data_IF_113586906557
#
_entry.id   IF_113586906557
#
_cell.length_a   1.000
_cell.length_b   1.000
_cell.length_c   1.000
_cell.angle_alpha   90.00
_cell.angle_beta   90.00
_cell.angle_gamma   90.00
#
_symmetry.space_group_name_H-M   'P 1'
#
loop_
_entity.id
_entity.type
_entity.pdbx_description
1 polymer ?
#
# COMPACT_ATOMS: atom_id res chain seq x y z
N UNK A 1 0.10 -1.99 -36.59
CA UNK A 1 -0.89 -1.20 -35.63
C UNK A 1 -0.11 -1.51 -34.12
N UNK A 2 -0.05 -2.61 -33.73
CA UNK A 2 1.06 -2.68 -32.67
C UNK A 2 2.84 -1.97 -32.30
N UNK A 3 3.22 -2.43 -33.19
CA UNK A 3 4.51 -2.09 -33.72
C UNK A 3 4.50 -0.56 -33.95
N UNK A 4 3.84 0.34 -34.08
CA UNK A 4 3.46 1.83 -33.80
C UNK A 4 3.44 2.33 -32.60
N UNK A 5 2.37 1.53 -32.03
CA UNK A 5 1.66 2.01 -30.95
C UNK A 5 2.83 1.95 -29.36
N UNK A 6 3.64 0.48 -29.96
CA UNK A 6 4.99 0.66 -28.75
C UNK A 6 6.04 1.14 -28.78
N UNK A 7 6.21 1.63 -30.40
CA UNK A 7 7.39 2.84 -30.35
C UNK A 7 7.06 3.72 -29.71
N UNK A 8 6.12 4.33 -30.15
CA UNK A 8 5.64 5.83 -29.16
C UNK A 8 5.15 5.78 -27.73
N UNK A 9 4.49 4.92 -27.31
CA UNK A 9 5.01 4.54 -25.75
C UNK A 9 6.11 4.67 -25.03
N UNK A 10 6.88 3.95 -25.90
CA UNK A 10 8.56 3.27 -25.53
C UNK A 10 9.15 4.57 -25.53
N UNK A 11 8.92 5.47 -26.22
CA UNK A 11 9.94 6.62 -26.58
C UNK A 11 9.03 7.56 -25.02
N UNK A 12 7.46 7.82 -24.87
CA UNK A 12 7.77 8.60 -23.78
C UNK A 12 7.53 7.60 -22.73
N UNK A 13 7.94 6.70 -22.09
CA UNK A 13 8.19 6.28 -21.15
C UNK A 13 9.63 5.83 -20.86
N UNK A 14 11.08 6.12 -21.77
CA UNK A 14 11.99 6.32 -21.77
C UNK A 14 12.28 7.74 -21.46
N UNK A 15 11.46 8.66 -21.86
CA UNK A 15 11.67 10.62 -22.17
C UNK A 15 11.23 11.00 -20.08
N UNK A 16 10.02 10.31 -19.78
CA UNK A 16 9.62 10.85 -18.68
C UNK A 16 8.96 10.20 -17.50
N UNK A 17 9.27 8.78 -17.73
CA UNK A 17 8.76 7.96 -16.42
C UNK A 17 10.02 6.63 -16.53
N UNK A 18 11.18 6.71 -17.01
CA UNK A 18 12.33 5.88 -16.92
C UNK A 18 13.04 5.59 -15.43
N UNK A 19 12.77 6.51 -14.94
CA UNK A 19 13.65 7.30 -13.77
C UNK A 19 13.08 7.04 -12.06
N UNK A 20 12.22 7.62 -12.38
CA UNK A 20 11.21 8.26 -11.08
C UNK A 20 9.61 7.26 -11.50
N UNK A 21 9.59 6.83 -10.19
CA UNK A 21 8.01 6.16 -9.97
C UNK A 21 7.29 7.10 -10.55
N UNK A 22 6.00 6.98 -11.16
CA UNK A 22 4.95 7.89 -11.44
C UNK A 22 3.76 6.81 -11.78
N UNK A 23 2.50 7.59 -11.43
CA UNK A 23 1.44 6.99 -11.36
C UNK A 23 0.67 7.82 -12.11
N UNK A 24 0.10 7.05 -13.47
CA UNK A 24 -1.49 7.37 -14.09
C UNK A 24 -2.29 6.63 -13.89
N UNK A 25 -3.46 7.59 -13.76
CA UNK A 25 -4.83 7.04 -13.21
C UNK A 25 -5.82 8.04 -14.34
N UNK A 26 -6.72 7.28 -14.78
CA UNK A 26 -7.59 7.67 -15.69
C UNK A 26 -9.13 7.46 -14.73
N UNK A 27 -9.90 8.64 -14.75
CA UNK A 27 -11.36 8.04 -14.58
C UNK A 27 -12.06 8.66 -15.53
N UNK A 28 -13.50 8.26 -15.78
CA UNK A 28 -14.45 8.55 -16.50
C UNK A 28 -15.49 9.28 -16.04
N UNK A 29 -15.16 9.62 -14.80
CA UNK A 29 -15.67 10.62 -13.79
C UNK A 29 -15.99 12.14 -14.94
N UNK A 30 -16.91 12.61 -15.07
CA UNK A 30 -16.53 13.74 -15.95
C UNK A 30 -16.41 15.34 -14.93
N UNK A 31 -16.82 14.80 -13.63
CA UNK A 31 -16.38 15.63 -11.94
C UNK A 31 -15.08 15.81 -11.39
N UNK A 32 -14.16 17.11 -12.22
CA UNK A 32 -12.97 17.58 -11.62
C UNK A 32 -13.00 17.79 -10.31
N UNK A 33 -13.98 17.88 -8.91
CA UNK A 33 -13.40 18.02 -7.75
C UNK A 33 -14.02 16.75 -7.53
N UNK A 34 -15.09 15.77 -8.12
CA UNK A 34 -14.74 14.59 -7.35
C UNK A 34 -14.04 13.68 -7.85
N UNK A 35 -12.93 13.87 -9.00
CA UNK A 35 -11.40 12.86 -9.08
C UNK A 35 -10.30 13.66 -8.06
N UNK A 36 -10.32 15.02 -7.73
CA UNK A 36 -9.79 15.41 -6.86
C UNK A 36 -10.11 15.05 -5.20
N UNK A 37 -11.09 15.29 -5.07
CA UNK A 37 -11.45 14.39 -3.75
C UNK A 37 -11.28 12.91 -3.66
N UNK A 38 -11.08 12.65 -4.54
CA UNK A 38 -10.86 10.96 -4.59
C UNK A 38 -9.50 10.38 -4.31
N UNK A 39 -8.60 11.57 -4.20
CA UNK A 39 -7.60 11.21 -4.30
C UNK A 39 -7.35 12.00 -2.79
N UNK A 40 -7.90 12.71 -2.11
CA UNK A 40 -7.62 13.16 -0.84
C UNK A 40 -7.61 14.63 -1.09
N UNK A 41 -7.13 15.61 -2.20
CA UNK A 41 -7.27 16.54 -2.87
C UNK A 41 -8.12 17.81 -2.34
N UNK A 42 -7.86 18.43 -2.23
CA UNK A 42 -8.71 20.08 -2.46
C UNK A 42 -9.23 20.92 -3.57
N UNK A 43 -10.20 20.47 -4.55
CA UNK A 43 -9.62 21.52 -5.41
C UNK A 43 -10.27 22.56 -5.64
N UNK A 44 -10.10 23.08 -4.83
CA UNK A 44 -10.00 24.77 -4.54
C UNK A 44 -8.96 25.83 -4.37
N UNK A 45 -8.05 24.52 -3.89
CA UNK A 45 -6.53 24.79 -3.90
C UNK A 45 -6.07 24.79 -5.24
N UNK A 46 -6.26 24.11 -6.33
CA UNK A 46 -5.41 23.98 -7.80
C UNK A 46 -5.31 25.66 -8.00
N UNK A 47 -3.48 24.63 -8.50
CA UNK A 47 -2.85 26.05 -9.72
C UNK A 47 -2.29 25.32 -10.74
N UNK A 48 -1.92 26.29 -11.46
CA UNK A 48 -1.33 25.81 -13.53
C UNK A 48 -0.22 25.59 -13.03
N UNK A 49 -0.48 24.45 -13.20
CA UNK A 49 1.27 23.38 -13.83
C UNK A 49 1.24 22.77 -14.63
N UNK A 50 2.10 22.11 -15.64
CA UNK A 50 2.45 21.19 -16.23
C UNK A 50 3.26 20.35 -15.59
N UNK A 51 3.44 18.99 -15.87
CA UNK A 51 4.18 17.75 -15.43
C UNK A 51 5.90 18.12 -15.39
N UNK A 52 6.18 18.65 -15.89
CA UNK A 52 8.08 18.89 -15.77
C UNK A 52 8.39 18.97 -14.50
N UNK A 53 7.12 20.43 -14.04
CA UNK A 53 7.54 21.39 -12.79
C UNK A 53 7.12 20.54 -11.90
N UNK A 54 6.27 19.39 -12.11
CA UNK A 54 5.54 19.12 -10.91
C UNK A 54 6.49 17.52 -10.41
N UNK A 55 7.21 17.08 -11.40
CA UNK A 55 8.26 16.48 -11.27
C UNK A 55 9.48 17.00 -10.41
N UNK A 56 9.79 17.91 -10.84
CA UNK A 56 10.79 19.08 -10.20
C UNK A 56 10.68 19.10 -8.67
N UNK A 57 8.97 19.44 -8.36
CA UNK A 57 8.89 19.58 -7.07
C UNK A 57 8.61 18.90 -6.31
N UNK A 58 8.09 17.02 -6.84
CA UNK A 58 8.33 16.24 -6.06
C UNK A 58 9.54 15.97 -5.82
N UNK A 59 10.53 15.69 -6.38
CA UNK A 59 12.20 15.60 -6.17
C UNK A 59 12.38 16.00 -4.69
N UNK A 60 12.09 17.06 -4.69
CA UNK A 60 12.31 17.95 -3.24
C UNK A 60 11.74 16.90 -2.20
N UNK A 61 10.76 16.02 -2.27
CA UNK A 61 10.11 15.97 -1.30
C UNK A 61 10.66 14.90 0.02
N UNK A 62 11.33 14.71 -0.04
CA UNK A 62 12.37 14.06 0.92
C UNK A 62 12.90 15.08 1.97
N UNK A 63 11.90 16.95 1.75
CA UNK A 63 11.99 17.92 2.71
C UNK A 63 10.70 17.69 3.57
N UNK A 64 10.52 16.96 5.19
CA UNK A 64 9.66 17.58 5.67
C UNK A 64 8.36 18.52 5.38
N UNK A 65 7.72 18.08 5.05
CA UNK A 65 6.00 19.06 5.14
C UNK A 65 5.86 19.12 3.53
N UNK A 66 6.58 18.77 2.50
CA UNK A 66 6.26 18.10 1.19
C UNK A 66 5.15 17.46 0.78
N UNK A 67 3.72 18.01 0.23
CA UNK A 67 3.11 16.86 0.46
C UNK A 67 2.91 16.01 -1.15
N UNK A 68 1.93 15.49 -1.36
CA UNK A 68 2.24 14.46 -2.50
C UNK A 68 1.58 15.13 -3.60
N UNK A 69 2.30 15.61 -5.06
CA UNK A 69 1.09 16.19 -5.70
C UNK A 69 0.71 15.48 -6.87
N UNK A 70 -0.36 15.90 -7.20
CA UNK A 70 -1.11 15.90 -8.65
C UNK A 70 -1.47 16.56 -9.55
N UNK A 71 -1.06 16.18 -10.78
CA UNK A 71 -1.26 16.95 -12.24
C UNK A 71 -2.48 16.08 -13.00
N UNK A 72 -3.72 17.14 -12.76
CA UNK A 72 -4.66 16.64 -13.26
C UNK A 72 -5.30 17.46 -14.59
N UNK A 73 -5.55 16.92 -15.75
CA UNK A 73 -5.76 16.93 -17.00
C UNK A 73 -6.70 16.46 -17.75
N UNK A 74 -7.17 16.94 -18.71
CA UNK A 74 -8.45 16.08 -19.39
C UNK A 74 -7.69 15.03 -20.99
N UNK A 75 -7.55 13.92 -21.50
CA UNK A 75 -7.54 13.27 -22.37
C UNK A 75 -8.46 12.92 -23.51
N UNK A 76 -9.05 13.21 -23.80
CA UNK A 76 -10.49 13.00 -24.29
C UNK A 76 -11.83 13.11 -23.59
N UNK A 77 -12.35 12.21 -23.84
CA UNK A 77 -13.40 12.22 -22.00
C UNK A 77 -12.80 11.57 -21.23
N UNK A 78 -11.71 11.48 -20.45
CA UNK A 78 -10.85 11.17 -19.38
C UNK A 78 -10.33 12.48 -18.77
N UNK A 79 -10.73 12.53 -17.29
CA UNK A 79 -9.15 13.48 -16.72
C UNK A 79 -8.17 11.71 -16.59
N UNK A 80 -7.12 12.18 -16.33
CA UNK A 80 -5.97 11.78 -16.37
C UNK A 80 -5.51 12.57 -15.17
N UNK A 81 -4.77 11.96 -14.25
CA UNK A 81 -4.27 12.14 -12.62
C UNK A 81 -2.66 11.47 -12.94
N UNK A 82 -1.62 12.74 -13.30
CA UNK A 82 -0.51 12.03 -12.66
C UNK A 82 0.11 12.27 -11.96
N UNK A 83 0.78 11.83 -10.91
CA UNK A 83 1.61 11.60 -9.81
C UNK A 83 2.91 11.24 -10.15
N UNK A 84 3.53 12.44 -9.94
CA UNK A 84 5.42 12.28 -10.26
C UNK A 84 5.80 11.25 -8.68
N UNK A 85 6.65 10.61 -8.91
CA UNK A 85 6.96 10.00 -7.22
C UNK A 85 5.83 9.83 -6.45
N UNK A 86 4.66 9.38 -7.10
CA UNK A 86 3.40 8.73 -5.83
C UNK A 86 2.92 7.92 -6.10
N UNK A 87 1.99 6.92 -5.63
CA UNK A 87 1.57 5.76 -5.74
C UNK A 87 -0.51 5.62 -5.88
N UNK A 88 -1.21 7.23 -5.33
CA UNK A 88 -2.05 7.12 -4.93
C UNK A 88 -3.49 6.72 -5.06
N UNK A 89 -3.06 7.03 -6.52
CA UNK A 89 -4.01 6.35 -7.59
C UNK A 89 -4.16 4.55 -7.73
N UNK A 90 -3.11 4.01 -7.54
CA UNK A 90 -2.82 2.37 -7.53
C UNK A 90 -3.78 1.85 -6.45
N UNK A 91 -4.12 2.47 -5.15
CA UNK A 91 -4.60 2.50 -4.20
C UNK A 91 -6.27 1.81 -4.56
N UNK A 92 -6.52 0.81 -3.76
CA UNK A 92 -8.08 0.02 -4.18
C UNK A 92 -9.43 1.61 -3.71
N UNK A 93 -8.93 1.89 -2.65
CA UNK A 93 -10.07 3.05 -1.75
C UNK A 93 -10.19 3.80 -3.06
N UNK A 94 -9.08 5.00 -3.81
CA UNK A 94 -8.68 5.92 -4.60
C UNK A 94 -9.49 5.32 -5.51
N UNK A 95 -9.37 3.89 -6.37
CA UNK A 95 -9.53 3.29 -7.70
C UNK A 95 -11.34 3.44 -7.03
N UNK A 96 -11.45 2.41 -6.53
CA UNK A 96 -12.95 2.77 -5.88
C UNK A 96 -14.04 3.81 -6.04
N UNK A 97 -13.23 4.79 -5.51
CA UNK A 97 -14.01 5.71 -5.39
C UNK A 97 -14.34 6.78 -6.82
N UNK A 98 -13.02 6.62 -7.61
CA UNK A 98 -13.10 6.74 -8.68
C UNK A 98 -13.94 6.33 -9.77
N UNK A 99 -14.51 4.76 -9.53
CA UNK A 99 -14.96 3.68 -10.55
C UNK A 99 -16.35 3.76 -9.76
N UNK A 100 -17.19 4.88 -8.61
CA UNK A 100 -18.72 5.03 -7.89
C UNK A 100 -19.49 5.21 -9.07
N UNK A 101 -19.28 5.72 -10.06
CA UNK A 101 -20.17 6.01 -10.84
C UNK A 101 -19.55 5.84 -12.60
N UNK A 102 -18.59 5.33 -12.91
CA UNK A 102 -18.22 4.74 -13.65
C UNK A 102 -16.69 3.73 -13.80
N UNK A 103 -15.90 4.36 -14.12
CA UNK A 103 -14.68 3.10 -14.70
C UNK A 103 -13.03 4.27 -14.33
N UNK A 104 -12.71 2.88 -13.93
CA UNK A 104 -11.07 4.18 -13.45
C UNK A 104 -9.54 2.88 -14.08
N UNK A 105 -8.24 3.30 -14.80
CA UNK A 105 -7.95 2.39 -14.96
C UNK A 105 -6.63 3.31 -14.21
N UNK A 106 -5.64 2.66 -13.71
CA UNK A 106 -3.88 3.18 -12.85
C UNK A 106 -3.30 2.28 -13.43
N UNK A 107 -1.73 3.20 -13.78
CA UNK A 107 -0.62 2.41 -14.26
C UNK A 107 0.26 2.85 -13.17
N UNK A 108 0.67 2.38 -12.46
CA UNK A 108 1.97 2.80 -11.39
C UNK A 108 3.11 2.17 -11.91
N UNK A 109 4.27 2.87 -12.36
CA UNK A 109 5.43 2.73 -13.38
C UNK A 109 6.42 2.95 -12.46
N UNK A 110 7.13 1.73 -11.56
CA UNK A 110 7.65 2.12 -10.19
C UNK A 110 8.85 2.01 -10.16
N UNK A 111 9.67 2.31 -11.46
CA UNK A 111 11.50 2.23 -11.38
C UNK A 111 11.86 0.92 -11.21
N UNK A 112 12.50 1.02 -9.88
CA UNK A 112 13.36 -0.67 -9.70
C UNK A 112 11.97 -1.16 -8.51
N UNK A 113 10.87 -1.05 -8.41
CA UNK A 113 10.16 -1.63 -7.88
C UNK A 113 8.67 -2.30 -8.77
N UNK A 114 8.01 -2.57 -8.01
CA UNK A 114 6.65 -3.75 -8.58
C UNK A 114 5.77 -2.42 -9.57
N UNK A 115 5.69 -2.40 -11.15
CA UNK A 115 4.70 -2.11 -11.97
C UNK A 115 3.37 -2.31 -11.89
N UNK A 116 2.35 -1.94 -11.24
CA UNK A 116 1.23 -2.02 -11.19
C UNK A 116 -0.12 -2.05 -12.60
N UNK A 117 -0.57 -2.93 -12.81
CA UNK A 117 -1.80 -1.95 -13.56
C UNK A 117 -3.27 -2.30 -13.18
N UNK A 118 -4.07 -1.42 -12.67
CA UNK A 118 -5.34 -1.90 -11.78
C UNK A 118 -6.66 -1.33 -12.38
N UNK A 119 -7.70 -2.09 -12.68
CA UNK A 119 -9.30 -1.63 -13.50
C UNK A 119 -10.00 -1.77 -12.59
N UNK A 120 -11.04 -1.10 -12.52
CA UNK A 120 -12.09 -0.75 -11.73
C UNK A 120 -13.47 -0.35 -12.64
N UNK A 121 -14.22 -1.14 -12.53
CA UNK A 121 -15.25 0.01 -13.00
C UNK A 121 -16.66 -1.09 -12.26
N UNK A 122 -17.91 0.25 -12.19
CA UNK A 122 -19.18 -0.02 -11.32
C UNK A 122 -19.59 -1.28 -11.54
N UNK A 123 -19.86 -2.12 -10.20
CA UNK A 123 -20.36 -3.39 -10.76
C UNK A 123 -19.77 -4.57 -11.34
N UNK A 124 -18.15 -4.30 -11.03
CA UNK A 124 -17.30 -5.42 -11.75
C UNK A 124 -16.43 -5.52 -10.47
N UNK A 125 -15.63 -6.71 -10.34
CA UNK A 125 -14.73 -7.36 -9.26
C UNK A 125 -13.35 -6.23 -10.21
N UNK A 126 -12.81 -5.68 -8.86
CA UNK A 126 -11.38 -4.58 -9.20
C UNK A 126 -10.26 -6.07 -10.14
N UNK A 127 -9.84 -5.40 -11.25
CA UNK A 127 -8.33 -6.07 -11.47
C UNK A 127 -7.19 -5.40 -10.78
N UNK A 128 -6.12 -6.10 -10.65
CA UNK A 128 -4.63 -5.59 -10.77
C UNK A 128 -3.91 -6.58 -10.71
N UNK A 129 -3.16 -6.50 -11.81
CA UNK A 129 -2.10 -6.83 -12.36
C UNK A 129 -0.44 -6.24 -11.94
N UNK A 130 0.59 -7.37 -11.51
CA UNK A 130 2.01 -7.38 -11.40
C UNK A 130 2.61 -7.55 -12.90
N UNK A 131 2.77 -6.39 -13.87
CA UNK A 131 3.40 -6.50 -14.90
C UNK A 131 4.88 -6.96 -14.83
N UNK A 132 5.30 -7.42 -13.64
CA UNK A 132 6.83 -8.02 -13.79
C UNK A 132 6.60 -9.70 -13.44
N UNK A 133 5.39 -10.30 -12.73
CA UNK A 133 4.97 -11.55 -12.03
C UNK A 133 4.17 -11.90 -12.75
N UNK A 134 2.84 -11.34 -13.04
CA UNK A 134 1.63 -12.20 -13.15
C UNK A 134 1.20 -12.81 -14.03
N UNK A 135 0.48 -14.06 -13.79
CA UNK A 135 -0.10 -14.94 -14.91
C UNK A 135 -1.01 -14.21 -16.24
N UNK A 136 -1.18 -14.59 -17.06
CA UNK A 136 -1.89 -14.74 -18.12
C UNK A 136 -3.32 -14.22 -18.24
N UNK A 137 -3.98 -14.72 -16.46
CA UNK A 137 -5.23 -14.58 -16.67
C UNK A 137 -5.73 -13.82 -16.12
N UNK A 138 -5.04 -12.89 -15.32
CA UNK A 138 -5.57 -11.41 -14.46
C UNK A 138 -6.03 -11.01 -15.86
N UNK A 139 -4.66 -10.42 -16.61
CA UNK A 139 -4.04 -10.24 -18.19
C UNK A 139 -6.02 -10.08 -19.07
N UNK A 140 -6.03 -11.26 -18.81
CA UNK A 140 -7.46 -11.83 -19.89
C UNK A 140 -8.61 -11.36 -19.32
N UNK A 141 -8.67 -11.12 -17.80
CA UNK A 141 -9.88 -10.15 -16.99
C UNK A 141 -9.98 -8.63 -17.42
N UNK A 142 -8.75 -8.07 -18.30
CA UNK A 142 -9.20 -6.98 -18.44
C UNK A 142 -10.26 -6.83 -19.82
N UNK A 143 -10.72 -5.61 -19.73
CA UNK A 143 -11.37 -4.92 -20.76
C UNK A 143 -11.05 -5.32 -22.38
N UNK A 144 -9.74 -6.03 -22.88
CA UNK A 144 -9.35 -6.16 -23.92
C UNK A 144 -8.75 -7.41 -24.40
N UNK A 145 -9.60 -7.66 -25.08
CA UNK A 145 -9.45 -9.56 -25.74
C UNK A 145 -7.68 -9.66 -25.95
N UNK A 146 -7.00 -9.26 -26.03
CA UNK A 146 -5.71 -9.23 -26.79
C UNK A 146 -4.33 -8.87 -25.75
N UNK A 147 -5.04 -8.71 -24.21
CA UNK A 147 -4.27 -8.08 -23.23
C UNK A 147 -3.01 -8.84 -22.95
N UNK A 148 -3.49 -10.43 -22.63
CA UNK A 148 -2.12 -10.64 -22.45
C UNK A 148 -0.84 -11.41 -23.87
N UNK A 149 -1.23 -10.92 -25.10
CA UNK A 149 -0.75 -10.86 -26.22
C UNK A 149 0.22 -9.66 -26.54
N UNK A 150 -0.23 -8.35 -26.31
CA UNK A 150 0.03 -7.17 -25.58
C UNK A 150 1.76 -7.34 -25.05
N UNK A 151 0.77 -7.91 -23.74
CA UNK A 151 2.12 -7.74 -22.65
C UNK A 151 2.84 -8.82 -22.73
N UNK A 152 2.91 -10.14 -23.86
CA UNK A 152 3.78 -11.12 -23.97
C UNK A 152 5.01 -10.82 -25.25
N UNK A 153 4.28 -9.52 -26.27
CA UNK A 153 4.95 -9.44 -26.82
C UNK A 153 6.06 -7.99 -26.54
N UNK A 154 6.01 -7.30 -25.52
CA UNK A 154 6.95 -6.41 -24.70
C UNK A 154 8.16 -7.65 -23.80
N UNK A 155 8.08 -9.04 -23.43
CA UNK A 155 8.92 -10.28 -22.71
C UNK A 155 8.75 -9.60 -21.46
N UNK A 156 9.56 -10.36 -21.23
CA UNK A 156 9.69 -10.64 -19.36
C UNK A 156 10.93 -9.80 -18.79
N UNK A 157 11.67 -9.51 -19.75
CA UNK A 157 13.32 -9.05 -19.12
C UNK A 157 13.48 -7.72 -19.56
N UNK A 158 12.69 -6.76 -19.89
CA UNK A 158 12.45 -5.55 -20.77
C UNK A 158 11.29 -4.89 -19.92
N UNK A 159 11.59 -4.12 -18.39
CA UNK A 159 11.09 -3.46 -18.00
C UNK A 159 10.36 -2.32 -18.93
N UNK A 160 11.15 -1.55 -19.71
CA UNK A 160 10.58 0.20 -20.12
C UNK A 160 9.35 -0.41 -21.74
N UNK A 161 10.27 -1.77 -21.98
CA UNK A 161 8.90 -2.57 -23.42
C UNK A 161 7.49 -3.00 -22.54
N UNK A 162 7.99 -3.45 -20.97
CA UNK A 162 6.59 -3.39 -20.22
C UNK A 162 5.52 -2.75 -20.05
N UNK A 163 6.32 -1.48 -19.15
CA UNK A 163 5.61 -0.25 -19.27
C UNK A 163 4.91 0.17 -20.27
N UNK A 164 5.63 0.28 -21.27
CA UNK A 164 5.05 0.73 -22.89
C UNK A 164 4.04 -0.12 -23.43
N UNK A 165 3.97 -1.33 -22.96
CA UNK A 165 2.67 -2.50 -23.22
C UNK A 165 1.37 -2.19 -22.43
N UNK A 166 1.65 -1.73 -20.98
CA UNK A 166 0.63 -1.23 -20.15
C UNK A 166 -0.13 -0.31 -20.88
N UNK A 167 0.71 1.13 -21.13
CA UNK A 167 0.57 2.35 -21.94
C UNK A 167 -0.52 1.46 -22.78
N UNK A 168 -0.27 0.98 -24.07
CA UNK A 168 -0.82 0.64 -24.71
C UNK A 168 -2.17 -0.26 -24.51
N UNK A 169 -2.31 -0.93 -23.32
CA UNK A 169 -3.29 -1.84 -22.55
C UNK A 169 -4.44 -0.60 -21.88
N UNK A 170 -4.09 0.55 -21.52
CA UNK A 170 -4.32 2.14 -21.45
C UNK A 170 -5.40 2.52 -22.31
N UNK A 171 -4.39 2.62 -23.57
CA UNK A 171 -4.95 3.27 -25.00
C UNK A 171 -6.22 2.46 -25.40
N UNK A 172 -6.25 1.06 -25.18
CA UNK A 172 -7.22 0.57 -25.52
C UNK A 172 -8.32 0.01 -24.80
N UNK A 173 -8.42 0.23 -23.46
CA UNK A 173 -9.77 0.32 -22.63
C UNK A 173 -10.15 1.79 -22.60
N UNK A 174 -9.55 2.75 -22.81
CA UNK A 174 -9.77 4.77 -22.43
C UNK A 174 -10.31 4.70 -23.73
N UNK A 175 -9.75 4.51 -25.02
CA UNK A 175 -9.81 4.67 -26.50
C UNK A 175 -9.27 6.09 -26.74
N UNK A 176 -8.13 6.39 -26.06
CA UNK A 176 -7.74 7.72 -25.96
C UNK A 176 -5.96 7.49 -25.72
N UNK A 177 -5.45 8.16 -26.37
CA UNK A 177 -3.53 8.21 -27.03
C UNK A 177 -3.11 9.44 -25.77
N UNK A 178 -2.65 8.86 -25.06
CA UNK A 178 -1.92 9.87 -23.73
C UNK A 178 -0.16 10.54 -24.62
N UNK A 179 -0.46 11.49 -24.85
CA UNK A 179 0.66 12.27 -26.17
C UNK A 179 2.41 13.05 -25.28
N UNK A 180 3.46 13.08 -25.95
CA UNK A 180 4.07 14.13 -25.03
C UNK A 180 3.30 15.44 -25.20
N UNK A 181 2.88 16.36 -26.03
CA UNK A 181 2.44 17.56 -26.27
C UNK A 181 1.19 17.82 -25.13
N UNK A 182 0.67 16.25 -24.05
CA UNK A 182 -0.23 16.38 -23.24
C UNK A 182 0.46 16.56 -22.35
N UNK A 183 1.52 16.11 -22.00
CA UNK A 183 2.80 16.24 -20.85
C UNK A 183 3.31 17.77 -20.97
N UNK A 184 3.69 18.22 -22.16
CA UNK A 184 4.12 19.47 -21.89
C UNK A 184 3.41 20.41 -21.92
N UNK A 185 1.84 20.43 -21.70
CA UNK A 185 1.08 21.61 -21.45
C UNK A 185 0.81 21.94 -19.98
N UNK A 186 0.96 23.45 -19.88
CA UNK A 186 0.46 24.32 -18.86
C UNK A 186 -0.56 24.64 -18.19
N UNK A 187 -1.57 23.80 -19.06
CA UNK A 187 -3.25 24.08 -19.17
C UNK A 187 -3.27 22.72 -17.52
N UNK A 188 -2.76 22.50 -17.30
CA UNK A 188 -3.11 21.65 -15.90
C UNK A 188 -3.11 21.81 -14.68
N UNK A 189 -4.12 21.16 -14.05
CA UNK A 189 -4.06 21.86 -12.30
C UNK A 189 -2.97 20.91 -11.49
N UNK A 190 -2.38 21.36 -10.48
CA UNK A 190 -2.14 20.90 -9.78
C UNK A 190 -2.41 21.06 -8.38
N UNK A 191 -2.63 19.94 -7.73
CA UNK A 191 -3.34 19.70 -6.74
C UNK A 191 -2.39 18.99 -5.50
N UNK A 192 -2.68 19.45 -4.39
CA UNK A 192 -1.84 18.79 -3.39
C UNK A 192 -2.74 17.86 -2.38
N UNK A 193 -2.12 16.78 -2.45
CA UNK A 193 -2.86 15.41 -1.39
C UNK A 193 -2.84 15.66 -0.14
N UNK A 194 -3.81 16.27 0.46
CA UNK A 194 -3.77 16.73 2.07
C UNK A 194 -4.38 16.40 2.93
N UNK A 195 -5.19 15.38 2.68
CA UNK A 195 -5.98 14.25 3.09
C UNK A 195 -6.34 12.69 2.70
N UNK A 196 -5.47 12.06 2.65
CA UNK A 196 -5.61 10.96 1.42
C UNK A 196 -6.60 10.09 2.27
N UNK A 197 -7.45 9.39 1.25
CA UNK A 197 -8.41 8.32 2.14
C UNK A 197 -7.44 7.04 2.94
N UNK A 198 -8.00 6.60 3.91
CA UNK A 198 -7.81 6.06 4.61
C UNK A 198 -7.52 4.84 4.04
N UNK A 199 -6.51 4.05 4.92
CA UNK A 199 -7.06 2.23 4.03
C UNK A 199 -8.20 1.19 3.99
N UNK A 200 -8.47 0.92 3.17
CA UNK A 200 -9.03 -0.39 3.72
C UNK A 200 -8.59 -1.57 4.78
N UNK A 201 -9.46 -1.31 5.77
CA UNK A 201 -9.21 -2.23 6.89
C UNK A 201 -8.83 -4.02 6.52
N UNK A 202 -9.80 -4.19 5.54
CA UNK A 202 -9.10 -5.43 4.93
C UNK A 202 -9.04 -5.21 3.46
N UNK A 203 -7.75 -5.23 2.94
CA UNK A 203 -6.96 -5.45 1.81
C UNK A 203 -7.71 -6.53 1.22
N UNK A 204 -8.26 -6.06 -0.61
CA UNK A 204 -8.88 -7.14 -1.30
C UNK A 204 -8.14 -8.59 -1.30
N UNK A 205 -6.98 -8.85 -1.06
CA UNK A 205 -5.92 -9.71 -1.56
C UNK A 205 -6.77 -10.80 -0.08
N UNK A 206 -7.35 -10.04 0.81
CA UNK A 206 -7.14 -11.03 2.23
C UNK A 206 -9.13 -10.75 2.55
N UNK A 207 -10.01 -10.26 1.75
CA UNK A 207 -11.53 -10.54 2.22
C UNK A 207 -11.78 -11.63 2.02
N UNK A 208 -11.25 -12.96 1.66
CA UNK A 208 -11.87 -14.08 1.75
C UNK A 208 -10.77 -14.89 2.37
N UNK A 209 -10.02 -14.48 3.26
CA UNK A 209 -9.18 -15.20 3.91
C UNK A 209 -9.53 -15.86 4.74
N UNK A 210 -9.15 -17.15 5.13
CA UNK A 210 -9.83 -17.94 6.43
C UNK A 210 -9.34 -17.13 7.75
N UNK A 211 -8.67 -16.46 7.68
CA UNK A 211 -7.69 -15.65 9.25
C UNK A 211 -9.10 -14.78 10.03
N UNK A 212 -9.96 -14.16 9.08
CA UNK A 212 -11.68 -13.55 9.30
C UNK A 212 -12.41 -13.72 10.15
N UNK A 213 -12.02 -15.74 10.35
CA UNK A 213 -13.12 -16.31 10.59
C UNK A 213 -12.64 -16.66 11.93
N UNK A 214 -11.10 -16.07 12.36
CA UNK A 214 -10.52 -16.25 13.60
C UNK A 214 -11.23 -15.36 14.71
N UNK A 215 -11.90 -15.84 15.35
CA UNK A 215 -13.41 -14.79 16.40
C UNK A 215 -12.39 -13.80 17.14
N UNK A 216 -11.06 -13.93 17.82
CA UNK A 216 -10.28 -11.90 18.42
C UNK A 216 -10.28 -11.48 17.08
N UNK A 217 -9.60 -11.83 15.92
CA UNK A 217 -9.30 -10.91 14.76
C UNK A 217 -10.58 -10.54 14.50
N UNK A 218 -11.64 -11.30 14.17
CA UNK A 218 -13.20 -10.78 13.52
C UNK A 218 -13.48 -9.83 14.87
N UNK A 219 -13.73 -9.79 15.79
CA UNK A 219 -14.04 -8.44 16.90
C UNK A 219 -13.55 -7.52 16.55
N UNK A 220 -12.13 -7.37 16.68
CA UNK A 220 -11.62 -5.95 16.49
C UNK A 220 -12.16 -5.55 14.85
N UNK A 221 -11.81 -6.33 13.85
CA UNK A 221 -12.25 -5.59 12.50
C UNK A 221 -13.66 -5.20 12.32
N UNK A 222 -14.27 -5.80 13.14
CA UNK A 222 -15.92 -5.36 13.37
C UNK A 222 -16.11 -3.85 13.71
N UNK A 223 -15.49 -3.79 14.75
CA UNK A 223 -15.33 -2.40 15.57
C UNK A 223 -14.03 -2.11 16.37
N UNK A 224 -13.44 -1.13 15.21
CA UNK A 224 -11.86 -0.84 15.50
C UNK A 224 -12.44 0.42 16.07
N UNK A 225 -11.86 0.38 17.24
CA UNK A 225 -12.18 2.08 18.57
C UNK A 225 -10.99 2.01 19.09
N UNK A 226 -10.76 2.36 20.23
CA UNK A 226 -9.63 3.14 21.13
C UNK A 226 -9.71 1.98 21.83
N UNK A 227 -10.69 1.40 22.68
CA UNK A 227 -11.20 0.25 23.55
C UNK A 227 -10.77 -0.86 22.67
N UNK A 228 -10.21 -1.28 21.45
CA UNK A 228 -9.26 -2.02 21.23
C UNK A 228 -8.00 -2.28 21.15
N UNK A 229 -7.23 -0.73 20.92
CA UNK A 229 -6.20 -0.78 21.07
C UNK A 229 -5.00 -2.27 22.05
N UNK A 230 -5.38 -1.66 23.05
CA UNK A 230 -4.71 -3.25 24.12
C UNK A 230 -4.67 -4.96 23.33
N UNK A 231 -6.17 -4.99 23.00
CA UNK A 231 -6.29 -6.14 22.70
C UNK A 231 -5.45 -6.68 20.79
N UNK A 232 -5.38 -5.41 20.10
CA UNK A 232 -5.03 -5.30 18.73
C UNK A 232 -2.62 -5.24 19.61
N UNK A 233 -2.78 -4.80 20.23
CA UNK A 233 -1.25 -4.76 20.35
C UNK A 233 -1.26 -6.15 20.95
N UNK A 234 -1.90 -7.05 21.61
CA UNK A 234 -1.58 -8.27 22.53
C UNK A 234 -1.85 -8.74 20.91
N UNK A 235 -2.74 -9.38 20.06
CA UNK A 235 -2.95 -10.02 18.63
C UNK A 235 -0.97 -10.08 18.15
N UNK A 236 -0.73 -8.97 17.61
CA UNK A 236 0.32 -8.46 16.85
C UNK A 236 1.44 -9.28 17.62
N UNK A 237 1.35 -8.67 19.04
CA UNK A 237 2.78 -9.70 19.67
C UNK A 237 2.76 -10.99 19.59
N UNK A 238 1.23 -11.70 19.65
CA UNK A 238 1.36 -13.53 19.92
C UNK A 238 1.73 -13.48 18.50
N UNK A 239 1.07 -12.96 17.37
CA UNK A 239 1.57 -13.67 16.20
C UNK A 239 2.70 -13.59 15.93
N UNK A 240 3.34 -12.38 16.05
CA UNK A 240 5.33 -12.62 15.75
C UNK A 240 5.72 -13.93 16.71
N UNK A 241 5.15 -13.75 18.02
CA UNK A 241 5.95 -14.71 18.85
C UNK A 241 5.98 -15.92 18.15
N UNK A 242 4.34 -16.40 18.09
CA UNK A 242 3.72 -17.87 17.14
C UNK A 242 4.94 -18.06 16.12
N UNK A 243 5.27 -16.99 15.01
CA UNK A 243 5.86 -17.38 13.82
C UNK A 243 7.27 -17.37 13.99
N UNK A 244 7.88 -17.36 15.26
CA UNK A 244 9.11 -17.28 15.42
C UNK A 244 10.05 -18.24 16.30
N UNK A 245 9.28 -19.09 16.53
CA UNK A 245 9.55 -20.18 17.89
C UNK A 245 10.25 -19.95 18.63
N UNK A 246 9.74 -18.50 19.43
CA UNK A 246 10.49 -17.99 20.42
C UNK A 246 9.64 -18.68 21.84
N UNK A 247 10.18 -19.50 22.17
CA UNK A 247 9.66 -20.29 23.20
C UNK A 247 10.73 -20.33 24.63
N UNK A 248 9.97 -19.15 25.52
CA UNK A 248 10.62 -18.56 26.97
C UNK A 248 9.95 -18.41 27.59
N UNK A 249 9.67 -18.56 29.03
CA UNK A 249 8.87 -18.16 30.02
C UNK A 249 8.73 -16.85 30.51
N UNK A 250 9.74 -15.99 30.29
CA UNK A 250 9.50 -14.72 30.20
C UNK A 250 9.00 -14.17 28.97
N UNK A 251 8.71 -14.77 27.79
CA UNK A 251 7.28 -14.72 26.69
C UNK A 251 5.84 -14.77 26.99
N UNK A 252 5.95 -15.69 27.82
CA UNK A 252 4.87 -16.13 28.23
C UNK A 252 4.44 -15.02 29.26
N UNK A 253 5.17 -15.10 30.11
CA UNK A 253 4.53 -13.45 30.88
C UNK A 253 4.32 -12.44 30.85
N UNK A 254 5.03 -12.40 29.11
CA UNK A 254 5.18 -11.15 28.63
C UNK A 254 3.38 -11.00 28.16
N UNK A 255 3.24 -12.27 27.65
CA UNK A 255 2.03 -12.22 26.59
C UNK A 255 0.94 -12.09 27.83
N UNK A 256 1.39 -13.10 28.85
CA UNK A 256 -0.38 -12.93 29.75
C UNK A 256 -0.43 -11.57 30.57
N UNK A 257 1.03 -10.52 30.38
CA UNK A 257 0.28 -9.27 30.92
C UNK A 257 -0.83 -8.12 29.81
N UNK A 258 -0.07 -8.51 28.60
CA UNK A 258 -0.33 -8.42 27.76
C UNK A 258 -1.87 -8.39 27.11
N UNK A 259 -2.74 -9.92 27.52
CA UNK A 259 -3.62 -10.02 27.22
C UNK A 259 -4.74 -9.53 28.65
N UNK A 260 -3.92 -8.90 29.51
CA UNK A 260 -4.67 -8.37 30.66
C UNK A 260 -5.19 -9.86 31.85
N UNK A 261 -4.60 -11.17 31.24
CA UNK A 261 -4.64 -12.31 32.37
C UNK A 261 -3.80 -12.02 33.50
N UNK A 262 -4.26 -11.35 34.60
CA UNK A 262 -3.74 -11.11 36.17
C UNK A 262 -3.93 -9.83 36.48
N UNK A 263 -5.47 -9.70 36.53
CA UNK A 263 -5.85 -8.64 37.60
C UNK A 263 -4.70 -8.27 38.91
N UNK A 264 -3.95 -7.68 38.63
CA UNK A 264 -3.19 -7.46 39.75
C UNK A 264 -2.64 -6.08 40.45
N UNK A 265 -2.71 -5.76 41.76
CA UNK A 265 -2.67 -4.38 42.27
C UNK A 265 -1.34 -3.45 41.74
N UNK A 266 -0.27 -4.90 41.18
CA UNK A 266 0.86 -4.47 41.31
C UNK A 266 0.92 -4.70 39.47
N UNK A 267 0.35 -4.51 38.91
CA UNK A 267 0.82 -4.65 37.68
C UNK A 267 2.04 -3.94 36.88
N UNK A 268 2.45 -3.17 37.18
CA UNK A 268 3.16 -1.57 36.77
C UNK A 268 4.70 -2.60 36.90
N UNK A 269 4.83 -3.01 38.19
CA UNK A 269 5.88 -3.73 38.92
C UNK A 269 6.44 -4.47 37.84
N UNK A 270 5.25 -5.64 37.60
CA UNK A 270 5.26 -6.86 36.83
C UNK A 270 5.66 -6.91 35.73
N UNK A 271 4.96 -5.66 34.78
CA UNK A 271 5.47 -5.02 33.66
C UNK A 271 7.09 -4.94 33.57
N UNK A 272 7.45 -3.42 34.26
CA UNK A 272 8.88 -3.54 34.32
C UNK A 272 9.56 -4.87 34.57
N UNK A 273 9.47 -5.62 35.69
CA UNK A 273 9.84 -7.17 35.65
C UNK A 273 10.18 -7.72 34.16
N UNK A 274 8.98 -8.42 33.71
CA UNK A 274 8.98 -8.89 32.62
C UNK A 274 9.84 -7.94 31.07
N UNK A 275 9.84 -6.77 31.15
CA UNK A 275 10.45 -5.86 30.19
C UNK A 275 12.06 -6.25 30.43
N UNK A 276 12.66 -6.20 31.71
CA UNK A 276 13.62 -6.59 32.08
C UNK A 276 14.56 -8.01 31.87
N UNK A 277 13.29 -9.18 32.04
CA UNK A 277 13.39 -10.40 31.87
C UNK A 277 13.50 -10.55 29.98
N UNK A 278 13.00 -10.05 29.36
CA UNK A 278 13.02 -10.49 27.80
C UNK A 278 13.77 -9.68 27.12
N UNK A 279 14.51 -8.74 27.82
CA UNK A 279 15.52 -7.60 27.32
C UNK A 279 16.87 -8.07 27.22
N UNK A 280 16.62 -9.53 28.76
CA UNK A 280 18.19 -10.02 28.77
C UNK A 280 18.30 -11.05 27.73
N UNK A 281 16.71 -11.62 27.55
CA UNK A 281 16.64 -12.76 26.18
C UNK A 281 17.05 -12.50 24.92
N UNK A 282 16.91 -10.96 25.01
CA UNK A 282 17.22 -10.54 23.48
C UNK A 282 18.65 -10.62 23.79
N UNK A 283 19.27 -9.96 24.79
CA UNK A 283 20.76 -9.47 24.22
C UNK A 283 21.51 -10.76 24.15
N UNK A 284 21.10 -12.06 25.23
CA UNK A 284 21.62 -13.45 24.49
C UNK A 284 21.78 -13.98 23.75
N UNK A 285 20.02 -13.52 22.89
CA UNK A 285 19.95 -13.90 21.28
C UNK A 285 20.95 -13.14 20.34
N UNK A 286 21.38 -12.20 20.91
CA UNK A 286 22.18 -11.21 20.31
C UNK A 286 23.95 -11.46 20.06
N UNK A 287 24.39 -12.53 21.14
CA UNK A 287 25.60 -12.34 21.54
C UNK A 287 25.85 -14.08 21.14
N UNK A 288 24.91 -14.71 20.84
CA UNK A 288 25.14 -16.09 20.40
C UNK A 288 24.28 -16.25 18.80
N UNK A 289 24.48 -16.08 17.83
CA UNK A 289 23.81 -16.36 16.86
C UNK A 289 23.80 -17.56 16.12
N UNK A 290 22.77 -18.19 16.09
CA UNK A 290 22.34 -19.27 15.21
C UNK A 290 21.54 -18.82 14.26
N UNK A 291 21.84 -18.89 13.05
CA UNK A 291 20.99 -18.47 11.61
C UNK A 291 19.38 -18.48 11.98
N UNK A 292 18.57 -19.29 12.86
CA UNK A 292 17.59 -19.37 13.55
C UNK A 292 17.23 -17.90 14.66
N UNK A 293 18.32 -17.31 15.15
CA UNK A 293 18.45 -16.70 16.09
C UNK A 293 17.62 -15.31 15.45
N UNK A 294 17.79 -14.58 14.20
CA UNK A 294 16.87 -13.34 13.05
C UNK A 294 15.76 -13.25 13.80
N UNK A 295 14.60 -14.67 13.39
CA UNK A 295 12.83 -14.04 13.77
C UNK A 295 12.95 -14.18 15.21
N UNK A 296 14.04 -15.17 16.36
CA UNK A 296 13.62 -15.10 17.79
C UNK A 296 14.05 -13.39 18.04
N UNK A 297 15.14 -12.93 18.11
CA UNK A 297 15.76 -11.76 18.38
C UNK A 297 14.59 -10.46 17.82
N UNK A 298 14.12 -10.84 16.82
CA UNK A 298 12.78 -9.62 16.16
C UNK A 298 12.04 -10.00 16.84
N UNK A 299 11.60 -10.80 17.28
CA UNK A 299 10.28 -11.08 18.22
C UNK A 299 10.25 -10.89 19.23
N UNK A 300 11.89 -11.17 19.94
CA UNK A 300 11.89 -10.52 21.45
C UNK A 300 11.43 -9.24 21.41
N UNK A 301 12.20 -8.24 20.37
CA UNK A 301 11.89 -6.97 19.69
C UNK A 301 10.58 -6.50 20.17
N UNK A 302 9.82 -7.26 19.35
CA UNK A 302 8.30 -6.69 18.95
C UNK A 302 7.76 -6.92 20.23
N UNK A 303 8.33 -7.96 21.70
CA UNK A 303 7.64 -8.18 22.83
C UNK A 303 7.79 -7.28 23.68
N UNK A 304 9.23 -6.59 23.42
CA UNK A 304 9.88 -5.59 24.43
C UNK A 304 8.65 -3.94 24.14
N UNK A 305 8.76 -3.95 22.78
CA UNK A 305 7.72 -2.66 22.26
C UNK A 305 6.34 -3.22 22.79
N UNK A 306 5.62 -4.24 22.86
CA UNK A 306 4.48 -4.63 23.45
C UNK A 306 4.12 -3.96 24.69
N UNK A 307 5.44 -4.22 25.53
CA UNK A 307 5.47 -3.78 26.98
C UNK A 307 6.20 -2.62 27.76
N UNK A 308 5.79 -1.41 26.54
CA UNK A 308 5.63 0.05 26.74
C UNK A 308 4.79 0.60 27.91
N UNK A 309 5.00 1.30 28.17
CA UNK A 309 3.55 1.94 28.92
C UNK A 309 2.50 2.67 28.49
N UNK A 310 3.44 3.37 27.20
CA UNK A 310 2.49 4.50 26.30
C UNK A 310 1.76 3.16 25.42
N UNK A 311 0.17 3.25 25.77
CA UNK A 311 -0.61 2.42 24.65
C UNK A 311 -0.21 2.72 23.33
N UNK A 312 -0.49 3.81 22.46
CA UNK A 312 -0.64 4.44 21.95
C UNK A 312 1.07 4.17 20.69
N UNK A 313 1.93 4.71 21.28
CA UNK A 313 3.05 4.73 20.87
C UNK A 313 3.85 3.51 20.85
N UNK A 314 3.41 2.53 21.98
CA UNK A 314 3.69 0.81 21.87
C UNK A 314 2.96 0.03 21.02
N UNK A 315 2.05 0.73 20.89
CA UNK A 315 1.07 -0.25 19.34
C UNK A 315 1.58 0.06 17.97
N UNK A 316 2.10 1.31 18.16
CA UNK A 316 2.43 1.94 16.88
C UNK A 316 3.65 1.08 16.42
N UNK A 317 4.65 1.02 17.35
CA UNK A 317 6.04 0.54 17.34
C UNK A 317 5.56 -1.11 16.97
N UNK A 318 5.10 -1.70 17.39
CA UNK A 318 4.54 -3.05 17.60
C UNK A 318 4.63 -3.27 16.26
N UNK A 319 3.70 -2.50 15.61
CA UNK A 319 2.53 -2.65 14.10
C UNK A 319 3.50 -2.48 13.10
N UNK A 320 4.56 -1.42 13.07
CA UNK A 320 5.37 -1.05 12.60
C UNK A 320 6.89 -2.50 12.25
N UNK A 321 7.20 -3.25 12.84
CA UNK A 321 8.11 -4.06 13.35
C UNK A 321 7.07 -5.38 13.22
N UNK A 322 5.61 -5.64 13.31
CA UNK A 322 4.95 -7.14 13.36
C UNK A 322 5.46 -7.73 11.74
N UNK A 323 5.70 -6.70 10.44
CA UNK A 323 5.76 -7.89 9.55
C UNK A 323 7.17 -7.89 9.11
N UNK A 324 6.71 -9.41 9.06
CA UNK A 324 8.43 -9.98 8.48
C UNK A 324 8.06 -11.28 7.73
N UNK A 325 9.10 -11.91 6.74
CA UNK A 325 9.52 -12.51 5.80
C UNK A 325 8.95 -13.81 6.59
N UNK A 326 9.24 -14.06 7.78
CA UNK A 326 9.25 -15.67 7.96
C UNK A 326 8.27 -16.06 9.07
N UNK A 327 7.25 -14.84 8.41
CA UNK A 327 5.54 -14.93 9.07
C UNK A 327 5.10 -16.20 7.85
N UNK A 328 4.20 -17.08 8.81
CA UNK A 328 3.12 -17.56 7.60
C UNK A 328 2.06 -16.68 7.12
N UNK A 329 2.02 -17.33 5.74
CA UNK A 329 0.55 -16.41 5.12
C UNK A 329 -0.86 -15.76 5.79
N UNK A 330 -1.24 -16.60 6.74
CA UNK A 330 -1.88 -16.15 7.54
C UNK A 330 -2.12 -15.18 8.86
N UNK A 331 -0.56 -15.45 9.23
CA UNK A 331 0.20 -14.41 10.28
C UNK A 331 0.42 -13.19 9.38
N UNK A 332 0.65 -13.34 8.22
CA UNK A 332 1.12 -11.92 7.39
C UNK A 332 -0.25 -10.90 7.21
N UNK A 333 -1.27 -12.28 7.13
CA UNK A 333 -3.04 -11.49 6.39
C UNK A 333 -3.59 -10.78 7.70
N UNK A 334 -2.91 -11.49 9.12
CA UNK A 334 -3.39 -11.05 10.39
C UNK A 334 -2.73 -9.55 10.69
N UNK A 335 -1.21 -9.54 10.37
CA UNK A 335 -0.73 -8.36 10.72
C UNK A 335 -1.00 -7.44 10.26
N UNK A 336 -0.95 -6.77 9.00
CA UNK A 336 -1.91 -6.18 7.81
C UNK A 336 -3.14 -5.77 8.20
N UNK A 337 -3.78 -6.71 8.27
CA UNK A 337 -5.26 -6.35 8.79
C UNK A 337 -5.68 -5.34 10.45
N UNK A 338 -4.79 -6.06 11.48
CA UNK A 338 -4.39 -5.24 12.71
C UNK A 338 -3.61 -4.07 12.21
N UNK A 339 -2.96 -3.66 11.87
CA UNK A 339 -2.18 -3.17 11.37
C UNK A 339 -3.12 -1.66 11.00
N UNK A 340 -3.74 -2.47 9.66
CA UNK A 340 -4.76 -1.38 9.13
C UNK A 340 -5.98 -0.56 10.42
N UNK A 341 -6.33 -1.57 11.22
CA UNK A 341 -7.35 -1.28 12.08
C UNK A 341 -6.49 -0.22 13.39
N UNK A 342 -4.97 -0.14 13.29
CA UNK A 342 -4.51 0.42 14.49
C UNK A 342 -4.68 2.23 13.96
N UNK A 343 -4.06 2.10 12.45
CA UNK A 343 -3.97 3.63 11.55
C UNK A 343 -4.93 4.05 11.53
N UNK A 344 -6.46 3.21 11.40
CA UNK A 344 -7.81 3.63 11.67
C UNK A 344 -7.80 4.80 13.09
N UNK A 345 -7.59 4.05 13.97
CA UNK A 345 -7.65 4.44 15.63
C UNK A 345 -6.91 5.45 15.69
N UNK A 346 -6.01 5.92 15.00
CA UNK A 346 -4.72 6.43 16.24
C UNK A 346 -4.76 7.71 14.92
N UNK A 347 -4.82 7.86 13.50
CA UNK A 347 -4.98 9.10 13.11
C UNK A 347 -6.51 9.64 12.94
#
# INVERSE_FOLDING_TARGET
MLQNDFAHYGELVSAWFAEDSTCLTWSDLPDFDAVARAFGADPGLGEAMNVEDAQIEQHSADIPGVLPVLIVGVVGRWTLVVEPNGAEGSRPEVLRALAAEGRAVSVLLNGPGIDLLSYVATGAPAITCDLGTEPGEKLAALPVADAASIMAAAGDDDRLARQAAALVLVERITGERLTEEWLLDTGHVRLLVTSPLPDDIIPEQYRDHPILRDPEISAVVRDPSPATIPQIRYLLVRLVVQGSDLDHPSVEEALAILSGDGDSTDAVGRRIQARRRVGALRDDLRHSPHPQDASRLHAAEVVLHGLESDLAESSRKVAEHAYMGYLADAQKAAVVILGNCLHRILD
#
